data_IF_853604093825
#
_entry.id   IF_853604093825
#
_cell.length_a   1.000
_cell.length_b   1.000
_cell.length_c   1.000
_cell.angle_alpha   90.00
_cell.angle_beta   90.00
_cell.angle_gamma   90.00
#
_symmetry.space_group_name_H-M   'P 1'
#
loop_
_entity.id
_entity.type
_entity.pdbx_description
1 polymer ?
#
# COMPACT_ATOMS: atom_id res chain seq x y z
N UNK A 1 15.69 5.66 -17.00
CA UNK A 1 14.76 5.99 -17.53
C UNK A 1 14.12 7.43 -17.02
N UNK A 2 14.34 8.48 -18.42
CA UNK A 2 14.36 10.11 -18.44
C UNK A 2 13.10 10.40 -17.96
N UNK A 3 12.58 10.41 -16.70
CA UNK A 3 11.40 11.46 -16.28
C UNK A 3 11.42 12.88 -17.04
N UNK A 4 10.59 13.59 -17.92
CA UNK A 4 10.84 15.39 -17.90
C UNK A 4 12.18 15.77 -18.11
N UNK A 5 13.23 14.74 -18.99
CA UNK A 5 14.64 15.38 -19.26
C UNK A 5 15.71 15.45 -17.95
N UNK A 6 15.25 14.77 -16.35
CA UNK A 6 15.97 15.40 -15.82
C UNK A 6 16.73 13.52 -15.49
N UNK A 7 17.44 13.44 -15.35
CA UNK A 7 18.76 12.16 -15.14
C UNK A 7 18.61 11.96 -13.33
N UNK A 8 17.54 11.42 -13.39
CA UNK A 8 17.41 10.84 -11.93
C UNK A 8 18.27 9.37 -12.10
N UNK A 9 18.99 8.68 -12.69
CA UNK A 9 19.17 7.09 -11.99
C UNK A 9 20.16 6.65 -11.52
N UNK A 10 20.76 7.89 -11.08
CA UNK A 10 21.87 7.46 -10.13
C UNK A 10 21.31 7.29 -8.90
N UNK A 11 20.56 8.25 -8.21
CA UNK A 11 20.04 8.92 -7.43
C UNK A 11 18.85 7.94 -6.65
N UNK A 12 18.37 7.21 -8.34
CA UNK A 12 17.32 6.10 -7.58
C UNK A 12 18.13 4.76 -7.22
N UNK A 13 19.05 4.48 -8.09
CA UNK A 13 19.87 3.62 -7.48
C UNK A 13 20.52 3.21 -6.02
N UNK A 14 21.10 4.69 -5.68
CA UNK A 14 21.77 4.70 -4.14
C UNK A 14 20.16 4.78 -3.34
N UNK A 15 19.30 5.42 -3.42
CA UNK A 15 18.07 5.35 -2.79
C UNK A 15 17.35 4.27 -2.61
N UNK A 16 17.79 3.30 -3.60
CA UNK A 16 16.90 1.62 -3.19
C UNK A 16 17.88 0.96 -2.64
N UNK A 17 19.33 1.38 -3.02
CA UNK A 17 19.93 0.55 -2.26
C UNK A 17 20.19 0.77 -0.38
N UNK A 18 19.58 2.05 -0.31
CA UNK A 18 19.54 2.46 0.73
C UNK A 18 18.50 1.97 2.14
N UNK A 19 17.43 1.95 0.96
CA UNK A 19 15.88 1.85 1.71
C UNK A 19 16.40 -0.04 2.15
N UNK A 20 16.71 -0.61 1.05
CA UNK A 20 17.07 -2.32 1.01
C UNK A 20 17.87 -2.42 2.34
N UNK A 21 18.98 -1.73 2.39
CA UNK A 21 19.70 -1.83 3.57
C UNK A 21 18.42 -1.55 4.63
N UNK A 22 18.22 -0.56 5.06
CA UNK A 22 17.39 -0.37 6.25
C UNK A 22 16.54 -1.15 6.36
N UNK A 23 15.57 -1.52 5.64
CA UNK A 23 14.53 -2.66 5.77
C UNK A 23 15.25 -4.38 6.80
N UNK A 24 16.64 -4.73 6.08
CA UNK A 24 17.49 -5.46 6.93
C UNK A 24 17.76 -5.41 8.18
N UNK A 25 18.38 -4.04 8.24
CA UNK A 25 18.28 -3.15 9.59
C UNK A 25 17.48 -2.97 10.54
N UNK A 26 16.46 -2.97 10.23
CA UNK A 26 15.77 -2.33 11.29
C UNK A 26 14.97 -3.72 11.85
N UNK A 27 15.08 -3.45 13.52
CA UNK A 27 14.18 -4.57 14.43
C UNK A 27 13.22 -4.30 14.18
N UNK A 28 12.31 -5.97 14.03
CA UNK A 28 11.06 -5.72 14.02
C UNK A 28 10.08 -5.46 15.24
N UNK A 29 9.80 -4.27 15.21
CA UNK A 29 8.95 -3.65 16.16
C UNK A 29 7.84 -3.50 16.18
N UNK A 30 6.99 -5.09 16.38
CA UNK A 30 6.04 -5.57 16.66
C UNK A 30 4.77 -4.79 17.15
N UNK A 31 5.50 -3.95 18.00
CA UNK A 31 4.50 -3.30 19.09
C UNK A 31 3.72 -2.32 18.48
N UNK A 32 3.36 -1.47 17.11
CA UNK A 32 2.72 -0.78 16.66
C UNK A 32 2.81 -1.14 15.02
N UNK A 33 1.30 -2.09 14.93
CA UNK A 33 1.45 -2.31 13.75
C UNK A 33 0.70 -1.17 12.78
N UNK A 34 -0.05 0.06 13.01
CA UNK A 34 -0.50 1.14 12.56
C UNK A 34 1.18 1.88 11.74
N UNK A 35 1.75 1.98 12.32
CA UNK A 35 3.31 2.65 12.10
C UNK A 35 4.16 1.49 10.85
N UNK A 36 3.88 -0.06 11.37
CA UNK A 36 4.15 -0.78 10.38
C UNK A 36 3.88 -1.07 9.04
N UNK A 37 2.76 -1.56 9.36
CA UNK A 37 2.03 -1.19 7.99
C UNK A 37 1.88 0.00 6.95
N UNK A 38 1.72 1.21 7.39
CA UNK A 38 2.17 2.36 6.48
C UNK A 38 3.21 2.20 6.07
N UNK A 39 4.71 2.03 6.93
CA UNK A 39 5.80 1.99 6.12
C UNK A 39 6.47 0.87 5.39
N UNK A 40 5.49 -0.26 5.56
CA UNK A 40 5.91 -1.61 4.53
C UNK A 40 5.33 -1.26 3.16
N UNK A 41 3.77 -0.58 3.07
CA UNK A 41 2.96 -0.20 1.96
C UNK A 41 3.96 0.80 1.64
N UNK A 42 4.47 1.53 1.85
CA UNK A 42 5.51 2.89 1.20
C UNK A 42 6.58 1.71 0.82
N UNK A 43 7.32 1.16 1.46
CA UNK A 43 8.85 -0.24 0.90
C UNK A 43 7.86 -0.67 -0.20
N UNK A 44 7.28 -1.49 -0.49
CA UNK A 44 5.99 -2.29 -1.18
C UNK A 44 6.53 -1.41 -2.27
N UNK A 45 5.49 -0.06 -2.22
CA UNK A 45 5.56 0.71 -3.74
C UNK A 45 6.82 1.09 -4.35
N UNK A 46 7.67 1.53 -3.39
CA UNK A 46 9.27 2.03 -3.80
C UNK A 46 9.67 0.45 -4.31
N UNK A 47 10.33 -0.32 -3.42
CA UNK A 47 10.66 -1.92 -4.02
C UNK A 47 9.90 -2.48 -5.62
N UNK A 48 8.74 -1.86 -5.76
CA UNK A 48 8.25 -2.62 -7.08
C UNK A 48 8.41 -1.64 -7.97
N UNK A 49 8.38 -0.22 -8.07
CA UNK A 49 8.79 0.56 -9.02
C UNK A 49 10.30 0.78 -9.51
N UNK A 50 11.40 0.11 -8.58
CA UNK A 50 12.89 -0.28 -8.96
C UNK A 50 13.11 -1.71 -9.69
N UNK A 51 11.67 -2.48 -9.54
CA UNK A 51 12.20 -3.86 -10.43
C UNK A 51 12.64 -4.72 -9.38
N UNK A 52 12.41 -4.74 -7.95
CA UNK A 52 12.65 -5.49 -6.77
C UNK A 52 12.06 -6.47 -6.19
N UNK A 53 10.60 -6.80 -7.11
CA UNK A 53 9.58 -7.82 -6.77
C UNK A 53 10.21 -9.19 -6.22
N UNK A 54 10.94 -9.27 -6.76
CA UNK A 54 12.21 -10.38 -6.31
C UNK A 54 12.55 -10.94 -5.59
N UNK A 55 12.94 -9.98 -4.44
CA UNK A 55 13.99 -9.91 -3.23
C UNK A 55 13.32 -10.01 -1.92
N UNK A 56 14.00 -10.80 -1.18
CA UNK A 56 13.45 -11.26 -0.14
C UNK A 56 12.86 -10.30 0.95
N UNK A 57 13.70 -8.83 0.66
CA UNK A 57 12.54 -8.12 1.59
C UNK A 57 11.29 -7.56 1.19
N UNK A 58 11.14 -7.30 -0.42
CA UNK A 58 9.78 -6.82 -0.88
C UNK A 58 8.80 -8.58 -0.95
N UNK A 59 9.03 -9.54 -0.37
CA UNK A 59 8.23 -10.65 0.01
C UNK A 59 7.91 -10.35 1.34
N UNK A 60 8.53 -9.88 2.08
CA UNK A 60 8.70 -10.44 3.70
C UNK A 60 7.66 -8.66 3.87
N UNK A 61 8.40 -7.73 3.01
CA UNK A 61 7.21 -6.47 3.88
C UNK A 61 5.44 -7.30 3.46
N UNK A 62 5.61 -7.72 2.12
CA UNK A 62 4.22 -8.29 1.18
C UNK A 62 3.01 -9.16 2.40
N UNK A 63 3.78 -10.43 2.76
CA UNK A 63 3.74 -10.87 3.94
C UNK A 63 3.71 -10.20 5.22
N UNK A 64 4.15 -9.56 5.69
CA UNK A 64 3.75 -8.76 7.02
C UNK A 64 2.60 -7.42 6.77
N UNK A 65 2.09 -7.09 5.46
CA UNK A 65 0.64 -6.91 4.88
C UNK A 65 -0.28 -7.44 4.81
N UNK A 66 -0.12 -8.65 4.61
CA UNK A 66 -1.21 -9.45 4.62
C UNK A 66 -1.66 -10.10 6.07
N UNK A 67 -0.61 -10.73 6.62
CA UNK A 67 -0.65 -11.01 7.98
C UNK A 67 -1.21 -9.56 8.75
N UNK A 68 -1.24 -8.45 8.36
CA UNK A 68 -1.73 -7.61 9.27
C UNK A 68 -3.21 -7.59 9.20
N UNK A 69 -3.96 -7.62 7.74
CA UNK A 69 -5.17 -7.43 7.30
C UNK A 69 -5.60 -8.53 8.08
N UNK A 70 -5.25 -9.89 8.08
CA UNK A 70 -5.79 -10.67 8.64
C UNK A 70 -6.33 -10.70 9.69
N UNK A 71 -5.24 -10.01 10.65
CA UNK A 71 -5.22 -10.52 12.13
C UNK A 71 -5.77 -9.18 12.62
N UNK A 72 -5.77 -8.06 12.28
CA UNK A 72 -6.06 -6.95 12.94
C UNK A 72 -7.47 -5.78 12.00
N UNK A 73 -8.27 -6.62 13.17
CA UNK A 73 -9.54 -5.93 12.94
C UNK A 73 -9.27 -4.39 13.59
N UNK A 74 -8.77 -3.53 13.78
CA UNK A 74 -8.30 -2.31 13.89
C UNK A 74 -8.32 -1.54 13.14
N UNK A 75 -7.34 -2.40 11.90
CA UNK A 75 -7.07 -1.29 10.83
C UNK A 75 -8.04 -0.79 10.22
N UNK A 76 -8.97 -1.20 9.60
CA UNK A 76 -9.95 -0.16 8.96
C UNK A 76 -11.07 1.09 9.60
N UNK A 77 -11.01 0.44 11.15
CA UNK A 77 -12.13 0.81 11.78
C UNK A 77 -11.31 2.13 12.83
N UNK A 78 -9.93 1.90 12.86
CA UNK A 78 -8.88 3.34 13.34
C UNK A 78 -7.77 4.03 12.03
N UNK A 79 -8.48 3.46 10.83
CA UNK A 79 -7.46 4.36 9.61
C UNK A 79 -7.47 5.41 9.60
N UNK A 80 -6.50 6.27 9.94
CA UNK A 80 -6.07 7.73 9.63
C UNK A 80 -5.72 7.82 7.97
N UNK A 81 -5.62 9.09 7.17
CA UNK A 81 -4.88 9.15 5.40
C UNK A 81 -4.34 8.28 5.38
N UNK A 82 -2.89 8.35 6.19
CA UNK A 82 -2.09 7.28 5.65
C UNK A 82 -2.23 6.05 5.38
N UNK A 83 -3.03 5.33 6.35
CA UNK A 83 -3.92 3.53 6.06
C UNK A 83 -4.05 3.79 5.21
N UNK A 84 -5.35 4.79 4.37
CA UNK A 84 -5.91 4.78 3.26
C UNK A 84 -5.12 4.74 1.92
N UNK A 85 -3.79 5.65 1.94
CA UNK A 85 -3.10 5.62 1.62
C UNK A 85 -2.05 4.43 0.50
N UNK A 86 -2.18 3.79 2.09
CA UNK A 86 -1.15 2.62 2.03
C UNK A 86 -1.84 1.39 1.60
N UNK A 87 -3.13 1.28 1.58
CA UNK A 87 -4.60 0.90 0.78
C UNK A 87 -3.81 0.40 -0.85
N UNK A 88 -4.26 2.01 -0.99
CA UNK A 88 -4.04 1.80 -2.57
C UNK A 88 -2.85 1.98 -3.45
N UNK A 89 -1.54 2.35 -2.62
CA UNK A 89 0.04 1.72 -2.66
C UNK A 89 -0.15 0.29 -3.00
N UNK A 90 -0.28 -0.60 -1.75
CA UNK A 90 -0.70 -2.09 -1.73
C UNK A 90 -1.64 -2.49 -3.33
N UNK A 91 -2.66 -2.31 -3.41
CA UNK A 91 -3.55 -2.49 -4.56
C UNK A 91 -2.96 -1.91 -5.97
N UNK A 92 -2.00 -1.40 -5.77
CA UNK A 92 -1.36 -1.05 -7.48
C UNK A 92 -0.17 -2.11 -7.68
N UNK A 93 0.15 -2.18 -6.53
CA UNK A 93 1.01 -3.55 -6.72
C UNK A 93 1.39 -5.13 -6.74
N UNK A 94 0.43 -5.39 -6.03
CA UNK A 94 -0.62 -6.47 -5.77
C UNK A 94 -1.54 -6.87 -7.58
N UNK A 95 -2.11 -5.76 -7.59
CA UNK A 95 -3.30 -5.81 -9.21
C UNK A 95 -2.27 -6.77 -10.26
N UNK A 96 -0.91 -5.77 -10.19
CA UNK A 96 -0.06 -5.87 -10.83
C UNK A 96 1.32 -7.04 -10.74
N UNK A 97 0.25 -7.81 -9.55
CA UNK A 97 1.75 -8.70 -8.80
C UNK A 97 1.28 -10.11 -9.20
N UNK A 98 1.84 -10.72 -8.20
CA UNK A 98 1.15 -12.44 -8.26
C UNK A 98 0.03 -12.44 -7.68
N UNK A 99 -1.14 -13.15 -8.75
CA UNK A 99 -2.15 -13.57 -8.69
C UNK A 99 -3.09 -14.12 -7.17
N UNK A 100 -2.14 -14.81 -6.26
CA UNK A 100 -2.56 -15.19 -5.33
C UNK A 100 -2.80 -14.10 -3.26
N UNK A 101 -1.69 -13.02 -4.16
CA UNK A 101 -1.99 -12.21 -3.40
C UNK A 101 -2.61 -11.52 -3.54
N UNK A 102 -3.00 -10.75 -4.58
CA UNK A 102 -4.23 -10.04 -5.33
C UNK A 102 -5.31 -11.04 -4.55
N UNK A 103 -5.68 -12.20 -5.04
CA UNK A 103 -7.17 -13.18 -4.95
C UNK A 103 -7.63 -12.59 -3.07
N UNK A 104 -6.45 -12.82 -2.35
CA UNK A 104 -6.53 -12.67 -0.74
C UNK A 104 -6.86 -10.95 -0.46
N UNK A 105 -6.06 -10.38 -1.04
CA UNK A 105 -5.81 -8.50 -0.24
C UNK A 105 -7.21 -7.76 -1.05
N UNK A 106 -7.52 -7.72 -2.20
CA UNK A 106 -8.42 -6.77 -2.86
C UNK A 106 -9.83 -6.89 -2.03
N UNK A 107 -10.28 -8.15 -2.35
CA UNK A 107 -11.71 -8.74 -1.06
C UNK A 107 -11.64 -8.08 0.41
N UNK A 108 -10.45 -8.37 0.96
CA UNK A 108 -10.37 -8.21 2.47
C UNK A 108 -10.04 -6.18 3.01
N UNK A 109 -9.39 -5.72 1.56
CA UNK A 109 -9.66 -4.25 1.99
C UNK A 109 -10.86 -3.48 1.34
N UNK A 110 -11.34 -4.25 0.00
CA UNK A 110 -12.66 -3.08 -0.31
C UNK A 110 -13.78 -3.59 0.63
N UNK A 111 -14.00 -4.78 1.32
CA UNK A 111 -14.95 -4.87 2.08
C UNK A 111 -14.87 -4.47 3.37
N UNK A 112 -13.52 -4.02 3.77
CA UNK A 112 -12.94 -3.41 5.18
C UNK A 112 -13.64 -2.08 4.92
N UNK A 113 -13.15 -1.30 3.64
CA UNK A 113 -13.45 0.23 3.45
C UNK A 113 -14.80 -0.04 4.11
N UNK A 114 -15.37 -0.08 2.85
CA UNK A 114 -17.46 -0.30 2.71
C UNK A 114 -17.93 -0.35 3.93
N UNK A 115 -16.49 -1.35 5.27
CA UNK A 115 -18.27 -1.15 6.01
C UNK A 115 -17.66 0.25 6.80
N UNK A 116 -16.65 0.97 6.91
CA UNK A 116 -16.76 1.94 7.42
C UNK A 116 -16.56 3.49 6.93
N UNK A 117 -17.76 3.43 5.48
CA UNK A 117 -17.93 4.17 4.63
C UNK A 117 -18.90 4.90 6.01
N UNK A 118 -19.37 6.20 5.07
CA UNK A 118 -20.34 7.51 6.10
C UNK A 118 -21.64 7.65 5.43
N UNK A 119 -22.40 7.72 5.82
CA UNK A 119 -23.85 7.72 5.47
C UNK A 119 -23.97 8.55 3.83
N UNK A 120 -22.75 9.70 3.96
CA UNK A 120 -22.87 10.42 2.50
C UNK A 120 -21.97 9.95 1.83
N UNK A 121 -21.19 8.67 1.70
CA UNK A 121 -20.39 8.33 0.71
C UNK A 121 -19.15 8.76 1.36
N UNK A 122 -18.68 9.54 2.29
CA UNK A 122 -17.21 9.86 2.32
C UNK A 122 -16.77 9.08 3.28
N UNK A 123 -15.25 9.29 3.47
CA UNK A 123 -14.80 8.84 4.81
C UNK A 123 -13.60 9.58 5.41
N UNK A 124 -13.58 9.47 6.44
CA UNK A 124 -12.65 10.61 7.81
C UNK A 124 -11.28 9.88 8.20
N UNK A 125 -10.73 10.35 8.63
CA UNK A 125 -9.50 9.46 9.20
C UNK A 125 -9.54 9.78 10.66
N UNK A 126 -8.83 9.16 11.16
CA UNK A 126 -9.27 9.05 12.66
C UNK A 126 -7.74 9.68 13.36
N UNK A 127 -6.87 9.30 12.87
CA UNK A 127 -5.58 10.59 13.13
C UNK A 127 -4.20 10.44 12.39
N UNK A 128 -3.73 11.49 12.30
CA UNK A 128 -2.51 12.03 11.63
C UNK A 128 -3.08 13.00 10.48
N UNK A 129 -4.01 12.35 9.42
CA UNK A 129 -4.51 13.02 7.73
C UNK A 129 -5.76 12.46 8.34
N UNK A 130 -7.17 13.62 8.59
CA UNK A 130 -8.23 13.63 9.12
C UNK A 130 -9.20 13.91 8.35
N UNK A 131 -9.17 14.87 7.34
CA UNK A 131 -9.49 15.52 6.00
C UNK A 131 -10.42 14.55 5.16
N UNK A 132 -11.59 14.69 5.01
CA UNK A 132 -12.65 14.06 4.09
C UNK A 132 -12.21 13.84 2.98
N UNK A 133 -11.89 14.77 2.32
CA UNK A 133 -11.38 15.22 0.97
C UNK A 133 -10.36 13.71 0.54
N UNK A 134 -9.35 13.90 1.47
CA UNK A 134 -8.27 12.99 1.19
C UNK A 134 -8.25 11.66 1.66
N UNK A 135 -9.40 11.61 2.56
CA UNK A 135 -9.24 9.87 2.70
C UNK A 135 -10.24 9.53 1.75
N UNK A 136 -11.43 10.39 1.28
CA UNK A 136 -12.18 10.05 0.45
C UNK A 136 -11.67 9.64 -0.98
N UNK A 137 -10.61 10.40 -1.40
CA UNK A 137 -9.56 10.39 -2.51
C UNK A 137 -8.60 8.75 -2.54
N UNK A 138 -8.32 9.02 -1.09
CA UNK A 138 -7.64 7.49 -1.35
C UNK A 138 -8.13 6.18 -1.41
N UNK A 139 -9.32 5.94 -0.40
CA UNK A 139 -10.17 4.89 -0.79
C UNK A 139 -10.54 4.83 -2.50
N UNK A 140 -11.15 6.30 -2.83
CA UNK A 140 -11.40 5.61 -4.15
C UNK A 140 -10.53 5.41 -5.06
N UNK A 141 -9.35 5.66 -4.70
CA UNK A 141 -8.29 5.21 -5.93
C UNK A 141 -8.18 3.73 -5.20
N UNK A 142 -7.92 3.18 -4.26
CA UNK A 142 -7.68 1.82 -3.74
C UNK A 142 -8.80 0.91 -4.34
N UNK A 143 -10.60 1.35 -4.25
CA UNK A 143 -11.73 0.92 -4.59
C UNK A 143 -11.78 0.73 -6.12
N UNK A 144 -11.23 1.74 -7.13
CA UNK A 144 -11.39 1.77 -8.23
C UNK A 144 -10.11 1.85 -9.57
N UNK A 145 -8.75 1.48 -8.52
CA UNK A 145 -7.56 0.75 -9.15
C UNK A 145 -7.84 -0.70 -10.09
N UNK A 146 -8.63 -1.43 -10.20
CA UNK A 146 -8.82 -2.77 -11.33
C UNK A 146 -9.59 -2.59 -12.29
N UNK A 147 -10.58 -1.14 -12.33
CA UNK A 147 -11.15 -0.60 -13.06
C UNK A 147 -10.35 0.35 -14.20
N UNK A 148 -9.31 0.82 -13.29
CA UNK A 148 -8.25 1.57 -14.55
C UNK A 148 -6.55 1.14 -15.15
N UNK A 149 -6.95 0.22 -14.10
CA UNK A 149 -5.69 -0.55 -13.77
C UNK A 149 -5.21 -1.99 -14.75
N UNK A 150 -6.60 -2.66 -15.02
CA UNK A 150 -6.85 -3.78 -16.23
C UNK A 150 -7.42 -3.14 -17.18
N UNK A 151 -6.90 -4.07 -18.81
CA UNK A 151 -7.64 -3.62 -20.04
C UNK A 151 -8.93 -3.97 -20.04
N UNK A 152 -9.62 -3.21 -20.52
CA UNK A 152 -11.13 -3.92 -20.26
C UNK A 152 -11.65 -5.52 -21.58
N UNK A 153 -10.19 -5.57 -21.82
CA UNK A 153 -10.36 -7.04 -22.02
C UNK A 153 -9.94 -8.13 -21.34
N UNK A 154 -9.48 -7.82 -20.21
CA UNK A 154 -9.14 -8.52 -18.88
C UNK A 154 -10.61 -9.19 -17.86
N UNK A 155 -11.54 -8.36 -18.38
CA UNK A 155 -12.97 -8.24 -17.36
C UNK A 155 -14.04 -9.25 -18.22
#
# INVERSE_FOLDING_TARGET
ASSAGLRIEASEQLVGQALMKHLKEQPDDKRNWMQQFYKEAAGVRVLYSLGYRNTPEFQECVQTILETVKTEPRLFRFAGGEEYLAFYFITECMLKGQEENWKYWYPQVRDGVLRTQNHDGSWKGHHCITDRTFCTAGVLLTLLSPNFSLSTSDL
#
